data_IF_803323612729
#
_entry.id   IF_803323612729
#
_cell.length_a   1.000
_cell.length_b   1.000
_cell.length_c   1.000
_cell.angle_alpha   90.00
_cell.angle_beta   90.00
_cell.angle_gamma   90.00
#
_symmetry.space_group_name_H-M   'P 1'
#
loop_
_entity.id
_entity.type
_entity.pdbx_description
1 polymer ?
#
# COMPACT_ATOMS: atom_id res chain seq x y z
N UNK A 1 -0.52 -19.37 21.93
CA UNK A 1 -0.91 -18.10 22.52
C UNK A 1 0.36 -16.96 21.39
N UNK A 2 -0.39 -17.83 20.67
CA UNK A 2 0.32 -17.18 18.84
C UNK A 2 -0.81 -15.94 18.48
N UNK A 3 -2.47 -16.82 18.62
CA UNK A 3 -3.59 -16.19 18.14
C UNK A 3 -3.59 -14.44 18.91
N UNK A 4 -3.60 -14.58 20.44
CA UNK A 4 -4.04 -13.35 20.67
C UNK A 4 -2.94 -12.25 20.26
N UNK A 5 -1.88 -12.54 19.64
CA UNK A 5 -1.19 -10.80 19.55
C UNK A 5 -1.24 -10.75 17.94
N UNK A 6 -1.88 -11.89 17.39
CA UNK A 6 -2.52 -11.31 15.84
C UNK A 6 -3.03 -10.86 15.91
N UNK A 7 -4.20 -11.03 16.79
CA UNK A 7 -5.55 -10.38 17.12
C UNK A 7 -5.54 -8.65 17.18
N UNK A 8 -4.30 -8.40 18.17
CA UNK A 8 -4.60 -6.85 18.48
C UNK A 8 -3.40 -6.42 17.21
N UNK A 9 -2.44 -6.69 16.27
CA UNK A 9 -2.38 -6.49 15.35
C UNK A 9 -2.94 -6.06 14.32
N UNK A 10 -4.01 -7.31 14.03
CA UNK A 10 -4.99 -7.22 13.18
C UNK A 10 -6.15 -5.97 13.17
N UNK A 11 -6.37 -5.93 14.29
CA UNK A 11 -7.57 -5.23 14.63
C UNK A 11 -7.07 -3.32 14.20
N UNK A 12 -5.55 -3.19 15.09
CA UNK A 12 -4.98 -1.87 14.78
C UNK A 12 -5.12 -1.96 12.97
N UNK A 13 -4.40 -2.85 12.63
CA UNK A 13 -4.81 -2.29 11.14
C UNK A 13 -5.71 -2.55 10.30
N UNK A 14 -6.65 -3.34 10.73
CA UNK A 14 -8.21 -2.79 10.79
C UNK A 14 -8.69 -1.77 10.50
N UNK A 15 -8.71 -0.94 11.69
CA UNK A 15 -9.58 0.20 12.33
C UNK A 15 -8.70 1.23 11.54
N UNK A 16 -7.10 1.53 11.13
CA UNK A 16 -6.44 1.87 10.32
C UNK A 16 -7.04 2.41 9.08
N UNK A 17 -7.46 1.11 8.47
CA UNK A 17 -8.17 0.65 7.12
C UNK A 17 -9.95 1.10 6.81
N UNK A 18 -10.29 0.77 8.17
CA UNK A 18 -11.76 0.80 8.25
C UNK A 18 -12.79 2.10 8.75
N UNK A 19 -11.86 2.99 9.66
CA UNK A 19 -12.18 4.25 10.02
C UNK A 19 -11.93 5.74 8.82
N UNK A 20 -11.01 5.72 8.01
CA UNK A 20 -11.17 6.48 7.19
C UNK A 20 -12.53 6.46 6.03
N UNK A 21 -12.82 4.63 5.84
CA UNK A 21 -13.51 4.08 4.81
C UNK A 21 -15.28 4.77 5.16
N UNK A 22 -15.63 3.78 6.50
CA UNK A 22 -16.98 4.69 7.02
C UNK A 22 -16.80 5.95 7.22
N UNK A 23 -15.83 6.58 7.84
CA UNK A 23 -16.09 8.33 7.50
C UNK A 23 -16.44 8.80 6.27
N UNK A 24 -15.64 8.40 5.37
CA UNK A 24 -15.89 8.88 4.31
C UNK A 24 -17.50 8.39 3.52
N UNK A 25 -17.99 7.22 3.61
CA UNK A 25 -19.15 6.33 3.44
C UNK A 25 -20.39 7.53 3.71
N UNK A 26 -20.29 7.53 5.60
CA UNK A 26 -21.10 8.91 6.53
C UNK A 26 -21.25 9.87 5.71
N UNK A 27 -19.57 10.58 5.50
CA UNK A 27 -20.60 11.90 4.52
C UNK A 27 -20.36 11.77 3.03
N UNK A 28 -21.27 10.58 2.45
CA UNK A 28 -21.63 10.80 1.22
C UNK A 28 -20.55 10.83 0.29
N UNK A 29 -18.98 10.64 0.57
CA UNK A 29 -17.84 11.21 0.10
C UNK A 29 -17.31 9.92 -0.64
N UNK A 30 -17.78 8.62 -1.13
CA UNK A 30 -17.25 7.39 -1.35
C UNK A 30 -16.07 7.66 -2.35
N UNK A 31 -16.40 8.47 -2.73
CA UNK A 31 -15.38 8.59 -4.74
C UNK A 31 -13.79 9.07 -3.86
N UNK A 32 -13.76 9.38 -2.40
CA UNK A 32 -12.22 9.45 -2.08
C UNK A 32 -11.78 8.50 -1.59
N UNK A 33 -12.60 7.26 -1.61
CA UNK A 33 -12.04 5.76 -0.74
C UNK A 33 -10.98 5.50 -1.30
N UNK A 34 -10.58 5.55 -2.36
CA UNK A 34 -8.99 4.93 -2.85
C UNK A 34 -8.07 6.00 -2.41
N UNK A 35 -8.22 7.08 -2.76
CA UNK A 35 -7.09 7.78 -1.71
C UNK A 35 -7.03 7.70 -0.48
N UNK A 36 -8.04 7.62 0.36
CA UNK A 36 -8.14 7.30 2.09
C UNK A 36 -7.48 6.02 1.98
N UNK A 37 -7.80 4.65 1.29
CA UNK A 37 -7.30 3.12 1.45
C UNK A 37 -5.55 3.78 0.99
N UNK A 38 -5.58 4.05 0.24
CA UNK A 38 -3.83 4.04 0.36
C UNK A 38 -3.04 5.11 1.16
N UNK A 39 -4.07 6.34 1.78
CA UNK A 39 -3.07 6.39 2.83
C UNK A 39 -3.15 5.43 4.42
N UNK A 40 -4.10 5.07 4.36
CA UNK A 40 -4.34 4.43 4.95
C UNK A 40 -3.13 2.70 5.43
N UNK A 41 -2.77 2.79 3.88
CA UNK A 41 -1.56 1.43 4.11
C UNK A 41 -0.22 1.72 5.16
N UNK A 42 0.00 3.20 5.39
CA UNK A 42 0.42 3.61 6.49
C UNK A 42 0.95 3.06 7.78
N UNK A 43 -0.15 2.23 8.14
CA UNK A 43 -0.12 1.41 9.31
C UNK A 43 0.27 -0.22 8.64
N UNK A 44 1.02 -0.48 7.47
CA UNK A 44 1.91 -1.76 7.42
C UNK A 44 2.85 -1.56 7.67
N UNK A 45 3.96 -0.27 7.93
CA UNK A 45 4.93 -0.43 8.55
C UNK A 45 5.44 -0.25 9.59
N UNK A 46 6.60 -0.55 10.18
CA UNK A 46 7.12 -0.72 11.03
C UNK A 46 6.74 -1.61 12.18
N UNK A 47 5.98 -2.92 11.34
CA UNK A 47 5.95 -3.90 12.32
C UNK A 47 6.96 -4.63 12.96
N UNK A 48 6.28 -4.83 14.15
CA UNK A 48 6.81 -5.17 15.26
C UNK A 48 8.55 -4.34 15.94
N UNK A 49 8.54 -3.14 15.53
CA UNK A 49 9.70 -2.21 15.79
C UNK A 49 9.06 -1.48 17.33
N UNK A 50 10.59 -1.30 18.20
CA UNK A 50 10.05 -0.62 19.33
C UNK A 50 9.33 1.31 19.00
N UNK A 51 8.73 1.75 19.42
CA UNK A 51 8.19 2.52 19.41
C UNK A 51 9.15 4.69 18.88
N UNK A 52 10.03 4.33 19.28
CA UNK A 52 11.15 5.50 18.86
C UNK A 52 11.63 5.06 17.69
N UNK A 53 11.62 3.61 17.12
CA UNK A 53 12.51 3.15 16.02
C UNK A 53 11.18 3.71 14.74
N UNK A 54 10.51 2.98 15.44
CA UNK A 54 8.63 3.18 14.38
C UNK A 54 8.55 4.28 14.09
N UNK A 55 8.69 5.01 14.92
CA UNK A 55 8.26 6.81 14.54
C UNK A 55 9.11 7.39 13.01
N UNK A 56 10.05 6.96 13.11
CA UNK A 56 10.66 7.09 11.47
C UNK A 56 10.05 6.20 10.76
N UNK A 57 10.29 5.13 10.87
CA UNK A 57 9.65 4.03 10.15
C UNK A 57 8.55 4.36 9.59
N UNK A 58 7.14 4.48 10.43
CA UNK A 58 5.90 5.10 10.11
C UNK A 58 5.93 6.27 9.28
N UNK A 59 6.62 7.13 9.76
CA UNK A 59 6.29 8.64 9.42
C UNK A 59 6.96 8.63 7.81
N UNK A 60 8.46 8.04 7.64
CA UNK A 60 8.64 8.12 6.50
C UNK A 60 7.56 7.73 5.46
N UNK A 61 7.00 6.04 5.57
CA UNK A 61 6.42 5.72 4.90
C UNK A 61 5.06 6.59 4.54
N UNK A 62 4.45 6.84 5.32
CA UNK A 62 3.38 7.77 5.53
C UNK A 62 3.54 9.36 4.42
N UNK A 63 5.14 9.53 4.70
CA UNK A 63 5.08 10.80 4.02
C UNK A 63 5.66 10.38 1.88
N UNK A 64 6.04 8.76 2.44
CA UNK A 64 6.48 8.42 0.81
C UNK A 64 5.08 8.17 0.27
N UNK A 65 4.22 7.63 0.75
CA UNK A 65 2.72 7.09 0.21
C UNK A 65 2.03 8.85 -0.41
N UNK A 66 2.37 9.19 0.82
CA UNK A 66 1.58 10.69 1.04
C UNK A 66 2.30 11.34 -1.07
N UNK A 67 3.24 11.64 -1.06
CA UNK A 67 4.30 11.56 -2.19
C UNK A 67 3.78 11.10 -3.32
N UNK A 68 3.43 9.80 -3.29
CA UNK A 68 3.41 8.45 -4.76
C UNK A 68 1.85 9.12 -5.02
N UNK A 69 1.02 9.21 -4.00
CA UNK A 69 -0.52 10.05 -4.05
C UNK A 69 -0.78 10.96 -4.71
N UNK A 70 -0.06 12.28 -4.26
CA UNK A 70 0.08 13.43 -4.61
C UNK A 70 0.45 13.43 -6.19
N UNK A 71 1.51 13.08 -6.37
CA UNK A 71 2.39 12.46 -7.87
C UNK A 71 1.22 11.78 -9.10
N UNK A 72 0.52 10.69 -8.59
CA UNK A 72 -0.97 10.04 -9.02
C UNK A 72 -1.72 11.26 -9.35
N UNK A 73 -2.14 11.95 -8.84
CA UNK A 73 -3.49 12.75 -8.76
C UNK A 73 -2.84 13.87 -9.54
N UNK A 74 -2.25 14.58 -9.46
CA UNK A 74 -1.15 15.42 -10.03
C UNK A 74 -1.14 15.04 -11.71
N UNK A 75 -0.44 13.84 -11.89
CA UNK A 75 -0.45 13.24 -13.60
C UNK A 75 -1.93 13.26 -13.96
N UNK A 76 -3.02 12.27 -12.95
CA UNK A 76 -4.21 12.21 -13.21
C UNK A 76 -4.56 14.00 -13.76
N UNK A 77 -4.57 15.00 -13.34
CA UNK A 77 -5.09 16.06 -13.47
C UNK A 77 -4.71 16.88 -15.09
N UNK A 78 -3.48 16.02 -14.97
CA UNK A 78 -2.79 16.46 -16.73
C UNK A 78 -3.02 15.92 -17.64
N UNK A 79 -4.28 14.55 -17.21
CA UNK A 79 -4.94 13.83 -18.34
C UNK A 79 -3.67 12.28 -18.83
N UNK A 80 -3.27 12.00 -17.51
CA UNK A 80 -2.12 10.99 -17.68
C UNK A 80 -1.48 10.92 -19.05
N UNK A 81 -0.39 11.28 -19.28
CA UNK A 81 0.48 11.94 -20.45
C UNK A 81 1.79 10.31 -19.87
N UNK A 82 1.54 9.80 -20.97
CA UNK A 82 2.08 8.40 -20.61
C UNK A 82 3.82 8.62 -20.61
N UNK A 83 4.84 9.19 -21.27
CA UNK A 83 5.88 9.61 -20.64
C UNK A 83 5.96 10.22 -19.46
N UNK A 84 5.32 11.15 -18.95
CA UNK A 84 5.26 11.57 -17.61
C UNK A 84 4.60 10.63 -16.40
N UNK A 85 3.89 9.86 -16.77
CA UNK A 85 3.16 8.48 -15.64
C UNK A 85 4.98 7.30 -15.86
N UNK A 86 5.20 7.35 -16.91
CA UNK A 86 6.14 5.91 -17.19
C UNK A 86 7.80 7.02 -16.05
N UNK A 87 8.46 8.16 -16.51
CA UNK A 87 9.35 8.94 -15.65
C UNK A 87 8.60 8.63 -13.52
N UNK A 88 7.45 9.29 -13.99
CA UNK A 88 6.86 9.36 -12.42
C UNK A 88 7.09 7.61 -11.89
N UNK A 89 6.79 6.52 -12.50
CA UNK A 89 6.70 4.99 -12.16
C UNK A 89 8.39 4.72 -11.97
N UNK A 90 9.09 4.85 -12.58
CA UNK A 90 10.67 5.03 -13.10
C UNK A 90 11.04 5.51 -11.38
N UNK A 91 10.86 6.76 -11.02
CA UNK A 91 11.46 7.54 -9.69
C UNK A 91 10.81 7.05 -8.51
N UNK A 92 9.32 6.40 -9.19
CA UNK A 92 8.59 6.07 -7.40
C UNK A 92 9.55 4.39 -7.24
N UNK A 93 9.74 3.49 -8.00
CA UNK A 93 10.82 2.32 -7.92
C UNK A 93 11.99 2.82 -7.72
N UNK A 94 12.69 3.21 -8.09
CA UNK A 94 13.97 3.85 -7.24
C UNK A 94 13.77 4.36 -6.23
N UNK A 95 13.47 5.19 -6.05
CA UNK A 95 13.70 5.57 -4.55
C UNK A 95 13.04 5.00 -3.43
N UNK A 96 12.21 4.16 -3.84
CA UNK A 96 11.21 3.36 -3.17
C UNK A 96 11.96 2.43 -2.64
N UNK A 97 12.81 1.66 -3.20
CA UNK A 97 13.95 0.48 -3.33
C UNK A 97 14.72 1.19 -2.82
N UNK A 98 15.61 2.21 -2.73
CA UNK A 98 16.81 2.81 -2.18
C UNK A 98 15.94 3.18 -0.80
N UNK A 99 14.33 4.13 -0.68
CA UNK A 99 14.20 4.11 1.01
C UNK A 99 13.75 2.85 1.75
N UNK A 100 13.82 1.82 1.18
CA UNK A 100 13.38 0.55 1.48
C UNK A 100 14.69 0.00 2.62
N UNK A 101 15.80 -0.23 1.41
CA UNK A 101 17.30 -0.46 1.46
C UNK A 101 17.87 0.61 2.85
N UNK A 102 17.67 1.76 3.14
CA UNK A 102 17.98 2.99 4.19
C UNK A 102 17.31 2.66 5.30
N UNK A 103 16.01 2.76 5.05
CA UNK A 103 14.85 2.70 6.44
C UNK A 103 14.68 1.34 6.93
N UNK A 104 14.86 0.20 6.15
CA UNK A 104 14.59 -1.24 6.80
C UNK A 104 13.24 -1.35 6.45
N UNK A 105 12.65 -0.93 5.61
CA UNK A 105 11.06 -1.10 5.67
C UNK A 105 10.32 -2.80 5.66
N UNK A 106 9.05 -3.15 6.36
CA UNK A 106 8.66 -4.40 6.24
C UNK A 106 7.02 -3.75 5.61
N UNK A 107 6.66 -4.24 4.98
CA UNK A 107 7.48 -5.14 3.60
C UNK A 107 8.13 -4.10 2.99
N UNK A 108 9.12 -5.05 1.92
CA UNK A 108 10.12 -4.81 1.46
C UNK A 108 10.69 -4.19 0.30
N UNK A 109 9.63 -4.08 -0.20
CA UNK A 109 9.06 -3.42 -1.52
C UNK A 109 8.39 -2.45 -1.83
N UNK A 110 8.77 -1.63 -3.00
CA UNK A 110 8.41 -0.20 -3.50
C UNK A 110 6.56 -0.56 -4.01
N UNK A 111 5.96 -1.99 -3.77
CA UNK A 111 4.57 -1.93 -4.75
C UNK A 111 3.50 -1.15 -4.13
N UNK A 112 3.61 -0.81 -2.52
CA UNK A 112 2.39 0.03 -1.90
C UNK A 112 2.22 1.96 -2.67
N UNK A 113 4.11 2.02 -3.08
CA UNK A 113 4.22 3.34 -3.78
C UNK A 113 3.56 3.26 -5.05
N UNK A 114 4.11 2.64 -5.87
CA UNK A 114 3.95 2.08 -7.18
C UNK A 114 2.10 1.90 -7.42
N UNK A 115 1.78 1.04 -6.51
CA UNK A 115 0.33 0.76 -6.44
C UNK A 115 -0.24 2.22 -6.50
N UNK A 116 -0.09 3.07 -5.31
CA UNK A 116 -0.61 4.78 -5.06
C UNK A 116 -0.29 5.27 -6.39
N UNK A 117 0.94 5.56 -6.50
CA UNK A 117 0.77 6.33 -7.86
C UNK A 117 0.14 6.05 -8.93
N UNK A 118 0.07 4.45 -9.57
CA UNK A 118 -0.72 4.24 -11.13
C UNK A 118 -2.18 4.09 -10.45
N UNK A 119 -2.58 3.43 -9.19
CA UNK A 119 -4.05 3.93 -9.20
C UNK A 119 -4.24 5.30 -9.28
N UNK A 120 -3.77 6.67 -8.57
CA UNK A 120 -4.07 7.69 -8.25
C UNK A 120 -4.40 8.09 -9.78
N UNK A 121 -2.80 8.46 -10.67
CA UNK A 121 -3.05 8.18 -12.05
C UNK A 121 -4.03 8.18 -12.92
N UNK A 122 -4.67 7.27 -12.65
CA UNK A 122 -6.18 6.88 -13.47
C UNK A 122 -7.44 7.22 -13.03
N UNK A 123 -7.53 7.46 -11.69
CA UNK A 123 -9.04 7.94 -11.26
C UNK A 123 -8.99 9.45 -11.88
N UNK A 124 -10.20 9.98 -12.64
CA UNK A 124 -10.05 10.61 -13.30
C UNK A 124 -10.32 11.99 -12.27
N UNK A 125 -9.12 12.71 -11.81
CA UNK A 125 -9.23 13.59 -11.12
C UNK A 125 -9.41 14.94 -11.40
N UNK A 126 -10.30 16.18 -11.00
CA UNK A 126 -9.51 17.89 -11.95
C UNK A 126 -8.98 18.07 -10.75
N UNK A 127 -8.26 19.59 -11.20
CA UNK A 127 -7.40 20.22 -10.18
C UNK A 127 -8.74 20.73 -8.91
N UNK A 128 -9.97 21.32 -9.41
CA UNK A 128 -10.42 21.16 -8.40
C UNK A 128 -10.60 20.10 -6.67
N UNK A 129 -10.82 18.92 -7.40
CA UNK A 129 -10.35 18.18 -6.57
C UNK A 129 -9.54 17.81 -6.04
N UNK A 130 -8.49 17.65 -7.05
CA UNK A 130 -6.91 16.94 -6.12
C UNK A 130 -6.34 18.12 -4.86
N UNK A 131 -6.69 19.09 -4.25
CA UNK A 131 -6.21 19.26 -3.26
C UNK A 131 -7.23 18.68 -1.97
N UNK A 132 -8.29 18.08 -2.34
CA UNK A 132 -9.19 17.41 -1.38
C UNK A 132 -8.87 15.87 -1.52
N UNK A 133 -8.39 15.79 -2.22
CA UNK A 133 -7.82 13.78 -2.54
C UNK A 133 -6.53 13.88 -1.98
N UNK A 134 -5.72 14.41 -2.05
CA UNK A 134 -4.26 14.72 -1.57
C UNK A 134 -4.72 15.16 0.21
N UNK A 135 -5.81 16.00 0.51
CA UNK A 135 -5.65 16.06 1.80
C UNK A 135 -6.79 14.36 2.30
N UNK A 136 -7.14 14.13 2.03
CA UNK A 136 -7.67 13.11 2.41
C UNK A 136 -6.86 11.76 2.31
N UNK A 137 -6.08 11.68 1.40
CA UNK A 137 -4.79 10.78 1.74
C UNK A 137 -3.75 11.05 2.80
N UNK A 138 -3.52 12.37 3.12
CA UNK A 138 -3.04 12.67 4.09
C UNK A 138 -3.63 12.45 5.50
N UNK A 139 -4.57 12.98 5.53
CA UNK A 139 -5.63 12.59 6.66
C UNK A 139 -5.51 11.34 7.34
N UNK A 140 -5.76 10.20 6.17
CA UNK A 140 -5.78 9.33 6.60
C UNK A 140 -4.63 8.42 6.92
N UNK A 141 -3.67 9.07 6.23
CA UNK A 141 -2.08 8.22 6.74
C UNK A 141 -1.66 9.26 8.15
N UNK A 142 -1.96 10.02 8.08
CA UNK A 142 -2.01 10.62 9.82
C UNK A 142 -2.92 9.78 10.96
N UNK A 143 -4.04 9.21 10.25
CA UNK A 143 -4.86 8.45 11.69
C UNK A 143 -4.03 7.35 10.92
N UNK A 144 -3.86 6.66 10.83
CA UNK A 144 -3.26 5.50 10.31
C UNK A 144 -1.55 5.50 11.31
N UNK A 145 -0.94 6.57 11.43
CA UNK A 145 -0.13 6.94 11.57
C UNK A 145 -0.22 7.21 13.51
N UNK A 146 -1.03 7.51 13.59
CA UNK A 146 -1.91 8.02 15.32
C UNK A 146 -2.15 6.77 15.73
N UNK A 147 -3.06 4.93 14.88
CA UNK A 147 -3.63 4.22 15.09
C UNK A 147 -1.81 3.26 16.20
N UNK A 148 -0.99 3.54 14.96
CA UNK A 148 0.20 2.71 14.78
C UNK A 148 0.88 3.44 15.80
N UNK A 149 0.91 3.80 16.75
CA UNK A 149 1.86 4.91 17.95
C UNK A 149 0.55 4.69 19.07
N UNK A 150 -0.59 4.45 18.87
CA UNK A 150 -1.35 4.44 20.37
C UNK A 150 -0.85 3.34 20.61
N UNK A 151 -0.39 2.60 20.91
CA UNK A 151 -0.13 1.21 20.99
C UNK A 151 1.09 1.53 22.31
N UNK A 152 1.72 2.65 22.18
CA UNK A 152 2.84 3.03 23.04
C UNK A 152 1.71 3.26 24.44
N UNK A 153 0.66 4.31 24.56
CA UNK A 153 -0.16 4.70 24.99
C UNK A 153 -0.82 3.63 25.92
N UNK A 154 -1.53 2.35 25.33
CA UNK A 154 -1.97 1.42 25.54
C UNK A 154 -0.83 0.32 26.39
N UNK A 155 -0.05 0.29 26.03
CA UNK A 155 1.13 -0.48 26.94
C UNK A 155 1.69 0.21 28.66
N UNK A 156 1.71 1.78 28.15
CA UNK A 156 2.32 2.60 29.44
C UNK A 156 0.86 2.77 30.64
N UNK A 157 -0.88 2.28 29.88
CA UNK A 157 -1.49 2.30 30.63
C UNK A 157 -1.41 0.90 31.45
N UNK A 158 -1.35 -0.38 30.65
CA UNK A 158 -1.94 -1.43 31.10
C UNK A 158 -0.87 -2.11 32.09
N UNK A 159 0.43 -1.46 32.31
CA UNK A 159 1.67 -1.64 33.07
C UNK A 159 2.32 -3.05 32.65
N UNK A 160 3.11 -3.56 33.60
CA UNK A 160 3.70 -4.96 33.92
C UNK A 160 2.74 -5.79 34.13
N UNK A 161 1.97 -5.73 34.58
CA UNK A 161 0.90 -6.71 34.55
C UNK A 161 0.13 -7.81 33.54
N UNK A 162 -0.21 -6.85 32.12
CA UNK A 162 -0.20 -7.32 31.02
C UNK A 162 0.66 -7.64 29.89
N UNK A 163 1.79 -7.56 30.17
CA UNK A 163 3.00 -7.48 28.72
C UNK A 163 3.16 -8.47 28.16
N UNK A 164 2.47 -9.70 28.42
CA UNK A 164 2.21 -11.32 28.43
C UNK A 164 0.67 -10.73 27.25
N UNK A 165 0.38 -9.88 26.58
CA UNK A 165 -0.93 -9.52 26.13
C UNK A 165 -0.78 -9.03 25.08
N UNK A 166 0.46 -8.30 25.07
CA UNK A 166 1.24 -7.32 23.72
C UNK A 166 2.35 -8.17 23.03
N UNK A 167 2.56 -7.83 21.67
CA UNK A 167 2.99 -8.25 20.44
C UNK A 167 4.79 -8.10 21.37
N UNK A 168 5.88 -9.12 20.99
CA UNK A 168 7.10 -8.37 21.63
C UNK A 168 7.98 -7.07 20.35
N UNK A 169 8.15 -6.58 20.45
CA UNK A 169 9.14 -5.68 19.89
C UNK A 169 10.59 -5.67 19.36
N UNK A 170 11.06 -6.81 19.19
CA UNK A 170 12.63 -7.02 18.42
C UNK A 170 13.00 -6.58 17.63
N UNK A 171 12.07 -6.41 16.28
CA UNK A 171 12.86 -5.76 15.31
C UNK A 171 13.58 -4.33 15.55
N UNK A 172 14.46 -3.80 14.98
CA UNK A 172 15.39 -3.08 15.00
C UNK A 172 16.14 -3.08 13.37
N UNK A 173 15.73 -2.19 12.77
CA UNK A 173 15.88 -2.29 10.95
C UNK A 173 17.66 -1.15 11.26
N UNK A 174 18.85 -1.43 11.04
CA UNK A 174 19.92 -0.88 10.39
C UNK A 174 19.83 -0.23 9.51
N UNK A 175 19.88 1.07 9.74
CA UNK A 175 19.89 2.54 8.99
C UNK A 175 21.12 3.01 8.52
N UNK A 176 21.90 2.53 7.06
CA UNK A 176 22.60 3.17 6.93
C UNK A 176 22.50 4.07 5.22
N UNK A 177 22.76 4.99 5.17
CA UNK A 177 22.41 6.00 3.59
C UNK A 177 23.03 4.87 2.59
N UNK A 178 24.60 4.68 3.12
CA UNK A 178 25.25 3.85 2.23
C UNK A 178 24.66 2.35 1.19
N UNK A 179 23.59 1.75 2.05
CA UNK A 179 22.49 0.68 1.78
C UNK A 179 21.91 1.02 0.67
N UNK A 180 21.70 2.27 0.40
CA UNK A 180 21.06 2.87 -1.20
C UNK A 180 21.59 2.41 -2.27
N UNK A 181 23.31 2.69 -2.23
CA UNK A 181 24.05 2.42 -3.28
C UNK A 181 24.75 1.18 -3.42
N UNK A 182 24.26 -0.08 -2.46
CA UNK A 182 24.64 -1.51 -2.53
C UNK A 182 24.57 -2.06 -4.25
N UNK A 183 25.49 -2.85 -4.45
CA UNK A 183 25.16 -3.41 -6.17
C UNK A 183 23.88 -4.38 -5.81
N UNK A 184 23.69 -5.07 -4.67
CA UNK A 184 22.35 -5.71 -4.28
C UNK A 184 20.71 -4.71 -4.73
N UNK A 185 20.83 -3.38 -4.18
CA UNK A 185 20.04 -2.64 -4.15
C UNK A 185 19.69 -2.12 -5.68
N UNK A 186 21.30 -1.67 -6.06
CA UNK A 186 20.95 -1.23 -7.52
C UNK A 186 20.74 -2.04 -8.33
N UNK A 187 20.90 -3.97 -8.53
CA UNK A 187 20.09 -4.50 -8.88
C UNK A 187 18.73 -4.71 -8.89
N UNK A 188 18.49 -4.26 -7.79
CA UNK A 188 16.65 -4.90 -7.32
C UNK A 188 16.04 -3.75 -7.88
N UNK A 189 16.71 -2.62 -8.09
CA UNK A 189 15.82 -1.47 -9.00
C UNK A 189 16.03 -1.36 -10.10
N UNK A 190 16.86 -1.82 -11.13
CA UNK A 190 17.34 -2.03 -12.53
C UNK A 190 16.30 -2.94 -12.53
N UNK A 191 16.41 -4.24 -11.83
CA UNK A 191 15.61 -5.45 -12.38
C UNK A 191 13.83 -5.01 -12.24
N UNK A 192 13.56 -4.10 -10.76
CA UNK A 192 11.98 -4.19 -10.52
C UNK A 192 11.94 -2.67 -11.84
N UNK A 193 12.64 -1.95 -12.30
CA UNK A 193 12.63 -0.77 -13.11
C UNK A 193 11.73 -1.86 -14.78
N UNK A 194 12.86 -2.24 -15.33
CA UNK A 194 13.00 -3.28 -16.65
C UNK A 194 11.87 -3.79 -16.49
N UNK A 195 11.17 -4.94 -15.44
CA UNK A 195 10.29 -5.51 -15.40
C UNK A 195 8.81 -4.60 -15.31
N UNK A 196 8.44 -3.64 -14.71
CA UNK A 196 7.89 -2.58 -14.64
C UNK A 196 7.80 -1.80 -16.28
N UNK A 197 8.54 -2.11 -16.24
CA UNK A 197 8.79 -1.12 -17.92
C UNK A 197 8.42 -2.14 -19.15
N UNK A 198 9.17 -3.13 -19.37
CA UNK A 198 8.69 -4.35 -20.35
C UNK A 198 7.20 -4.70 -20.08
N UNK A 199 6.58 -5.35 -18.80
CA UNK A 199 5.12 -5.18 -18.40
C UNK A 199 4.38 -3.85 -18.90
N UNK A 200 4.61 -2.59 -18.94
CA UNK A 200 4.01 -1.79 -19.36
C UNK A 200 3.75 -1.85 -21.11
N UNK A 201 4.82 -2.23 -21.85
CA UNK A 201 4.97 -2.19 -22.77
C UNK A 201 4.64 -3.28 -23.25
N UNK A 202 4.39 -4.07 -22.97
CA UNK A 202 3.98 -5.76 -23.44
C UNK A 202 1.86 -5.61 -23.37
N UNK A 203 1.62 -4.64 -22.00
CA UNK A 203 -0.08 -4.00 -22.30
C UNK A 203 -0.01 -3.18 -23.51
N UNK A 204 0.99 -2.10 -24.04
CA UNK A 204 0.37 -1.34 -24.65
C UNK A 204 0.44 -2.31 -26.01
N UNK A 205 1.71 -3.19 -26.86
CA UNK A 205 1.87 -4.11 -27.39
C UNK A 205 0.11 -4.86 -27.87
N UNK A 206 -0.39 -5.36 -26.95
CA UNK A 206 -1.42 -5.72 -26.49
C UNK A 206 -2.85 -5.10 -27.02
N UNK A 207 -3.12 -3.96 -27.31
CA UNK A 207 -3.83 -3.19 -26.97
C UNK A 207 -4.81 -2.95 -25.92
N UNK A 208 -4.30 -3.40 -24.73
CA UNK A 208 -4.59 -3.76 -23.36
C UNK A 208 -4.99 -2.25 -22.98
N UNK A 209 -6.47 -1.19 -23.09
CA UNK A 209 -6.15 -0.02 -22.91
C UNK A 209 -5.85 0.57 -21.95
N UNK A 210 -4.87 1.46 -21.31
CA UNK A 210 -4.32 1.75 -20.64
C UNK A 210 -3.22 1.14 -19.90
N UNK A 211 -2.06 1.06 -20.11
CA UNK A 211 -1.30 -0.51 -19.39
C UNK A 211 -0.96 -0.50 -17.81
N UNK A 212 -1.92 0.28 -17.03
CA UNK A 212 -1.40 0.51 -15.93
C UNK A 212 -2.17 -0.41 -14.87
N UNK A 213 -3.08 -1.71 -15.44
CA UNK A 213 -3.18 -2.82 -14.99
C UNK A 213 -2.14 -3.98 -15.00
N UNK A 214 -1.85 -3.81 -16.35
CA UNK A 214 -0.67 -4.92 -16.63
C UNK A 214 0.61 -4.79 -15.47
N UNK A 215 0.89 -3.16 -15.43
CA UNK A 215 2.07 -3.22 -14.59
C UNK A 215 1.83 -3.53 -13.04
N UNK A 216 0.65 -3.45 -12.45
CA UNK A 216 -0.32 -3.89 -11.09
C UNK A 216 -0.13 -5.63 -11.26
N UNK A 217 -0.53 -6.31 -12.09
CA UNK A 217 -0.76 -7.67 -12.38
C UNK A 217 0.68 -8.01 -12.64
N UNK A 218 1.84 -7.50 -12.82
CA UNK A 218 3.14 -8.15 -13.03
C UNK A 218 4.37 -8.04 -11.49
N UNK A 219 3.89 -6.77 -10.86
CA UNK A 219 4.19 -6.22 -9.41
C UNK A 219 4.07 -6.89 -8.54
N UNK A 220 2.96 -8.10 -8.49
CA UNK A 220 2.59 -9.16 -7.37
C UNK A 220 3.51 -10.60 -7.43
N UNK A 221 3.47 -11.11 -8.65
CA UNK A 221 4.71 -12.06 -8.83
C UNK A 221 5.93 -11.89 -8.71
N UNK A 222 6.64 -10.72 -8.84
CA UNK A 222 8.02 -10.17 -8.66
C UNK A 222 8.02 -9.98 -6.87
N UNK A 223 7.15 -9.72 -6.15
CA UNK A 223 6.83 -9.62 -4.74
C UNK A 223 7.27 -10.90 -4.15
N UNK A 224 6.55 -11.55 -5.01
CA UNK A 224 6.64 -13.28 -4.16
C UNK A 224 8.27 -13.42 -4.73
N UNK A 225 8.09 -13.54 -6.66
CA UNK A 225 9.87 -14.02 -6.25
C UNK A 225 11.51 -13.41 -5.55
N UNK A 226 10.97 -12.68 -5.09
CA UNK A 226 12.38 -11.85 -4.44
C UNK A 226 11.90 -12.59 -2.70
N UNK A 227 11.00 -12.72 -2.24
CA UNK A 227 10.32 -13.01 -0.87
C UNK A 227 10.99 -14.52 -0.60
N UNK A 228 10.92 -15.44 -2.01
CA UNK A 228 11.56 -16.60 -1.30
C UNK A 228 13.26 -16.40 -2.04
N UNK A 229 13.79 -15.36 -2.01
CA UNK A 229 15.19 -15.29 -1.75
C UNK A 229 15.71 -15.49 -0.09
N UNK A 230 14.52 -15.31 0.65
CA UNK A 230 15.27 -15.28 2.12
C UNK A 230 14.58 -16.22 2.96
N UNK A 231 14.05 -16.81 2.64
CA UNK A 231 13.76 -18.46 2.91
C UNK A 231 13.32 -19.47 1.42
N UNK A 232 14.33 -20.45 0.94
CA UNK A 232 13.89 -21.72 0.00
C UNK A 232 12.09 -22.22 0.25
N UNK A 233 11.25 -21.51 -0.04
CA UNK A 233 9.96 -22.29 0.12
C UNK A 233 9.55 -22.67 -0.60
N UNK A 234 8.91 -23.52 -1.57
CA UNK A 234 7.94 -23.67 -2.74
C UNK A 234 6.97 -23.05 -3.56
N UNK A 235 7.66 -22.62 -4.32
CA UNK A 235 6.93 -20.85 -5.27
C UNK A 235 6.03 -21.30 -5.64
N UNK A 236 5.34 -22.96 -6.19
CA UNK A 236 4.22 -23.10 -6.53
C UNK A 236 2.76 -23.10 -5.93
N UNK A 237 2.96 -23.78 -4.79
CA UNK A 237 2.14 -23.50 -3.21
C UNK A 237 1.75 -21.55 -3.27
N UNK A 238 2.90 -21.15 -3.26
CA UNK A 238 2.44 -19.69 -2.87
C UNK A 238 1.90 -19.16 -4.07
N UNK A 239 2.25 -19.08 -5.08
CA UNK A 239 1.47 -18.70 -6.89
C UNK A 239 -0.46 -19.45 -6.75
N UNK A 240 -0.57 -20.54 -6.10
CA UNK A 240 -1.31 -20.68 -6.35
C UNK A 240 -2.32 -20.24 -5.17
N UNK A 241 -1.87 -20.00 -3.69
CA UNK A 241 -2.56 -19.39 -2.90
C UNK A 241 -2.92 -18.23 -3.14
N UNK A 242 -2.04 -16.90 -3.86
CA UNK A 242 -2.30 -16.07 -4.20
C UNK A 242 -3.13 -15.99 -5.45
N UNK A 243 -3.24 -17.10 -6.35
CA UNK A 243 -4.20 -17.06 -7.45
C UNK A 243 -5.75 -17.44 -6.97
N UNK A 244 -5.66 -17.96 -6.17
CA UNK A 244 -6.59 -18.69 -5.10
C UNK A 244 -7.42 -17.48 -4.11
N UNK A 245 -6.97 -16.36 -3.57
CA UNK A 245 -6.82 -15.24 -2.90
C UNK A 245 -7.24 -14.31 -3.81
N UNK A 246 -6.89 -13.95 -5.07
CA UNK A 246 -7.49 -13.14 -6.45
C UNK A 246 -8.65 -13.30 -6.90
N UNK A 247 -8.63 -15.01 -7.06
CA UNK A 247 -10.14 -15.27 -7.31
C UNK A 247 -10.79 -15.14 -6.70
N UNK A 248 -10.95 -15.00 -4.96
CA UNK A 248 -12.14 -15.10 -3.79
C UNK A 248 -11.89 -13.56 -3.82
N UNK A 249 -11.37 -12.72 -4.05
CA UNK A 249 -11.41 -11.03 -3.84
C UNK A 249 -12.10 -10.59 -5.26
N UNK A 250 -12.13 -11.06 -5.99
CA UNK A 250 -12.40 -11.03 -6.95
C UNK A 250 -14.18 -11.34 -7.10
N UNK A 251 -14.32 -12.16 -6.64
CA UNK A 251 -15.78 -13.08 -6.46
C UNK A 251 -16.37 -12.39 -5.42
N UNK A 252 -15.98 -11.85 -4.55
CA UNK A 252 -16.28 -11.14 -3.39
C UNK A 252 -16.71 -9.39 -4.09
N UNK A 253 -15.95 -8.78 -4.81
CA UNK A 253 -16.03 -7.72 -5.50
C UNK A 253 -17.46 -7.82 -6.40
N UNK A 254 -17.36 -8.93 -7.26
CA UNK A 254 -18.82 -9.00 -8.28
C UNK A 254 -20.33 -9.18 -7.45
N UNK A 255 -19.65 -9.89 -6.12
CA UNK A 255 -21.25 -10.23 -5.17
C UNK A 255 -21.30 -9.11 -4.83
N UNK A 256 -20.60 -8.12 -3.97
CA UNK A 256 -20.94 -6.77 -3.65
C UNK A 256 -21.63 -6.31 -4.44
N UNK A 257 -21.05 -5.91 -5.76
CA UNK A 257 -22.09 -4.89 -7.01
C UNK A 257 -23.07 -5.39 -7.37
N UNK A 258 -23.57 -6.87 -7.45
CA UNK A 258 -24.58 -7.42 -7.58
C UNK A 258 -25.36 -7.38 -7.03
N UNK A 259 -25.00 -7.15 -5.49
CA UNK A 259 -25.87 -6.73 -4.45
C UNK A 259 -26.28 -5.52 -4.08
N UNK A 260 -25.32 -4.61 -4.70
CA UNK A 260 -25.52 -2.96 -4.43
C UNK A 260 -26.80 -2.94 -5.76
N UNK A 261 -26.45 -3.56 -6.94
CA UNK A 261 -27.64 -3.42 -8.10
C UNK A 261 -29.01 -3.39 -7.87
N UNK A 262 -28.74 -4.62 -6.98
CA UNK A 262 -30.01 -5.37 -6.48
C UNK A 262 -31.08 -4.74 -5.43
N UNK A 263 -30.47 -4.16 -4.62
CA UNK A 263 -31.10 -3.30 -3.29
C UNK A 263 -31.15 -1.93 -4.14
N UNK A 264 -30.77 -1.51 -5.30
CA UNK A 264 -31.21 0.12 -6.07
C UNK A 264 -32.48 -0.38 -6.52
N UNK A 265 -32.00 -1.60 -7.64
CA UNK A 265 -33.72 -2.22 -8.32
C UNK A 265 -34.85 -1.82 -7.04
N UNK A 266 -34.70 -2.66 -5.98
CA UNK A 266 -35.47 -2.99 -4.88
C UNK A 266 -36.05 -1.34 -4.36
N UNK A 267 -35.52 -0.52 -4.66
CA UNK A 267 -35.83 0.68 -3.70
C UNK A 267 -36.66 1.32 -5.24
N UNK A 268 -36.23 1.55 -6.25
CA UNK A 268 -37.22 2.21 -7.76
C UNK A 268 -38.49 1.34 -7.54
N UNK A 269 -38.93 0.15 -7.23
CA UNK A 269 -40.00 -0.26 -7.45
C UNK A 269 -40.54 -0.71 -5.91
N UNK A 270 -40.59 0.36 -5.03
CA UNK A 270 -41.95 0.81 -3.73
C UNK A 270 -41.77 1.86 -4.13
#
# INVERSE_FOLDING_TARGET
MTRTLDLEAATRAALALLLPMLVLLAVGRIELAVYASFGAFTALFGRSEPYRVRLLSVSAAAIALTASISAGVVIACLGTPLPLLTVALVVVIVLGVMATAVIGWIPGQPVFFVFALLVCAVVPTTWQQAPLAIGVAASSAVLAWLICMSGWMLRRLAGTRHAHRFRNLQRRPTRTIAAAFDSQVLQTATMTTIAALASGAIALSLGIGRPYWAALLMITPLALSMSSLSIPMPIGPMLVDRLIETFIGCAVAVAALLLRRWWAARRQAA
#
